data_IF_206814852657
#
_entry.id   IF_206814852657
#
_cell.length_a   1.000
_cell.length_b   1.000
_cell.length_c   1.000
_cell.angle_alpha   90.00
_cell.angle_beta   90.00
_cell.angle_gamma   90.00
#
_symmetry.space_group_name_H-M   'P 1'
#
loop_
_entity.id
_entity.type
_entity.pdbx_description
1 polymer ?
#
# COMPACT_ATOMS: atom_id res chain seq x y z
N UNK A 1 -43.92 20.77 -41.90
CA UNK A 1 -42.61 21.48 -41.02
C UNK A 1 -41.48 20.15 -40.16
N UNK A 2 -40.52 20.03 -40.23
CA UNK A 2 -39.44 18.92 -40.23
C UNK A 2 -38.86 19.46 -39.15
N UNK A 3 -38.47 18.54 -37.85
CA UNK A 3 -37.82 18.36 -36.55
C UNK A 3 -36.73 17.41 -37.04
N UNK A 4 -35.57 18.07 -36.96
CA UNK A 4 -33.83 17.55 -37.08
C UNK A 4 -33.80 17.34 -35.57
N UNK A 5 -33.98 16.06 -35.54
CA UNK A 5 -33.24 16.09 -33.46
C UNK A 5 -31.62 15.35 -33.87
N UNK A 6 -30.98 16.57 -33.53
CA UNK A 6 -29.28 15.51 -32.99
C UNK A 6 -29.48 15.51 -31.57
N UNK A 7 -28.69 14.26 -31.56
CA UNK A 7 -28.14 13.77 -30.24
C UNK A 7 -26.86 13.74 -29.88
N UNK A 8 -26.40 15.06 -29.20
CA UNK A 8 -24.79 15.36 -28.81
C UNK A 8 -24.73 14.14 -27.75
N UNK A 9 -23.73 12.93 -27.65
CA UNK A 9 -23.26 12.11 -26.80
C UNK A 9 -21.72 12.74 -26.88
N UNK A 10 -22.10 13.25 -25.28
CA UNK A 10 -20.05 13.45 -24.88
C UNK A 10 -19.74 11.98 -24.59
N UNK A 11 -18.40 11.85 -24.96
CA UNK A 11 -17.96 11.25 -24.45
C UNK A 11 -16.68 11.36 -23.30
N UNK A 12 -16.27 11.04 -22.36
CA UNK A 12 -15.16 11.37 -21.24
C UNK A 12 -14.25 11.17 -21.95
N UNK A 13 -13.13 12.05 -21.55
CA UNK A 13 -11.68 12.40 -21.99
C UNK A 13 -10.87 10.92 -21.60
N UNK A 14 -10.36 10.07 -21.80
CA UNK A 14 -9.66 9.14 -21.37
C UNK A 14 -8.47 9.92 -20.43
N UNK A 15 -8.74 9.28 -19.44
CA UNK A 15 -7.63 9.59 -18.13
C UNK A 15 -6.68 9.68 -18.32
N UNK A 16 -5.49 10.49 -18.29
CA UNK A 16 -4.00 10.47 -18.50
C UNK A 16 -3.06 9.06 -17.52
N UNK A 17 -2.28 8.65 -18.10
CA UNK A 17 -1.79 7.71 -17.53
C UNK A 17 -1.21 8.05 -16.39
N UNK A 18 -1.57 8.60 -15.26
CA UNK A 18 -0.62 8.64 -13.94
C UNK A 18 0.66 7.77 -14.19
N UNK A 19 1.62 8.43 -14.30
CA UNK A 19 2.47 8.07 -14.22
C UNK A 19 3.12 7.16 -12.70
N UNK A 20 3.79 5.82 -12.46
CA UNK A 20 3.67 5.98 -11.07
C UNK A 20 4.67 6.07 -10.29
N UNK A 21 4.54 6.41 -9.18
CA UNK A 21 5.38 7.40 -8.34
C UNK A 21 6.64 6.68 -8.20
N UNK A 22 7.61 6.79 -8.65
CA UNK A 22 8.66 6.29 -8.00
C UNK A 22 8.92 6.41 -6.32
N UNK A 23 9.35 5.26 -5.71
CA UNK A 23 9.97 5.09 -4.34
C UNK A 23 11.21 4.50 -4.36
N UNK A 24 12.29 5.51 -3.58
CA UNK A 24 13.21 4.59 -3.13
C UNK A 24 13.40 4.48 -1.55
N UNK A 25 13.65 3.60 -1.09
CA UNK A 25 14.11 2.91 0.34
C UNK A 25 15.27 3.38 1.18
N UNK A 26 14.41 3.82 2.73
CA UNK A 26 15.76 4.34 3.07
C UNK A 26 15.25 3.80 4.63
N UNK A 27 16.45 3.18 5.42
CA UNK A 27 15.87 2.49 6.73
C UNK A 27 14.64 3.19 7.42
N UNK A 28 14.08 2.21 7.99
CA UNK A 28 12.74 2.62 8.33
C UNK A 28 12.57 1.83 9.76
N UNK A 29 11.68 2.65 10.69
CA UNK A 29 11.69 2.31 12.08
C UNK A 29 11.37 0.47 12.30
N UNK A 30 12.05 0.75 13.69
CA UNK A 30 11.51 -0.83 14.10
C UNK A 30 10.03 -1.44 14.28
N UNK A 31 9.48 -0.57 14.85
CA UNK A 31 8.14 -0.23 15.23
C UNK A 31 7.05 0.71 14.85
N UNK A 32 5.96 0.93 14.15
CA UNK A 32 5.19 1.31 14.17
C UNK A 32 3.74 1.52 14.81
N UNK A 33 3.38 2.72 15.17
CA UNK A 33 1.69 2.62 16.31
C UNK A 33 1.10 2.10 15.01
N UNK A 34 0.17 0.87 15.51
CA UNK A 34 -0.98 0.83 14.55
C UNK A 34 -2.21 1.85 14.57
N UNK A 35 -1.99 2.49 15.66
CA UNK A 35 -2.73 3.68 15.67
C UNK A 35 -2.29 5.12 14.16
N UNK A 36 -1.29 5.07 13.89
CA UNK A 36 -0.96 5.75 13.07
C UNK A 36 -1.08 5.12 11.66
N UNK A 37 -1.59 3.93 11.60
CA UNK A 37 -1.72 3.06 9.82
C UNK A 37 -3.14 4.13 9.71
N UNK A 38 -3.34 4.77 8.01
CA UNK A 38 -3.95 4.84 7.60
C UNK A 38 -5.09 4.05 6.66
N UNK A 39 -4.47 2.91 6.38
CA UNK A 39 -4.32 1.88 5.47
C UNK A 39 -2.79 1.44 4.50
N UNK A 40 -3.20 0.36 3.65
CA UNK A 40 -2.12 -0.09 2.89
C UNK A 40 -2.11 -0.72 1.78
N UNK A 41 -0.80 -1.13 1.01
CA UNK A 41 -1.31 -1.06 -0.29
C UNK A 41 0.11 -2.34 -0.71
N UNK A 42 -0.43 -3.40 -1.72
CA UNK A 42 0.35 -4.03 -2.19
C UNK A 42 1.56 -3.63 -3.02
N UNK A 43 2.39 -4.28 -3.01
CA UNK A 43 3.40 -3.59 -3.80
C UNK A 43 4.30 -4.89 -4.76
N UNK A 44 4.93 -4.74 -5.34
CA UNK A 44 6.11 -6.25 -5.90
C UNK A 44 6.94 -6.39 -4.96
N UNK A 45 7.47 -5.47 -4.37
CA UNK A 45 8.33 -5.34 -3.20
C UNK A 45 8.31 -5.88 -1.71
N UNK A 46 6.84 -6.10 -1.15
CA UNK A 46 6.32 -6.19 -0.06
C UNK A 46 5.07 -5.33 0.22
N UNK A 47 4.84 -4.85 1.51
CA UNK A 47 3.28 -4.56 1.97
C UNK A 47 4.13 -3.00 2.16
N UNK A 48 3.18 -1.89 1.45
CA UNK A 48 3.37 -0.52 1.98
C UNK A 48 2.44 0.12 2.81
N UNK A 49 2.98 0.04 3.97
CA UNK A 49 2.25 0.94 4.82
C UNK A 49 1.77 2.15 4.43
N UNK A 50 0.36 3.11 4.47
CA UNK A 50 0.41 4.44 4.85
C UNK A 50 0.22 5.00 6.28
N UNK A 51 0.68 5.79 6.59
CA UNK A 51 0.91 5.85 7.59
C UNK A 51 -0.24 7.85 7.53
N UNK A 52 -0.87 7.95 8.97
CA UNK A 52 -1.84 9.23 9.00
C UNK A 52 -0.63 9.95 8.87
N UNK A 53 -0.84 11.10 7.95
CA UNK A 53 0.21 12.14 7.39
C UNK A 53 0.67 11.68 6.11
N UNK A 54 0.95 11.25 5.61
CA UNK A 54 1.35 10.73 4.00
C UNK A 54 2.47 9.90 3.82
N UNK A 55 3.11 9.75 5.21
CA UNK A 55 4.49 8.70 5.24
C UNK A 55 3.77 7.61 4.47
N UNK A 56 5.35 6.67 3.98
CA UNK A 56 4.62 5.41 3.36
C UNK A 56 6.14 4.73 4.06
N UNK A 57 5.73 3.38 4.59
CA UNK A 57 6.89 2.77 5.19
C UNK A 57 6.56 1.53 4.60
N UNK A 58 7.57 0.68 3.95
CA UNK A 58 7.01 -0.62 3.52
C UNK A 58 7.33 -1.60 4.38
N UNK A 59 6.65 -2.80 4.24
CA UNK A 59 7.52 -3.49 5.15
C UNK A 59 7.78 -4.68 4.40
N UNK A 60 9.02 -5.19 4.48
CA UNK A 60 9.28 -6.25 3.80
C UNK A 60 9.10 -7.66 4.44
N UNK A 61 8.44 -8.53 3.82
CA UNK A 61 8.17 -9.97 4.84
C UNK A 61 9.04 -11.22 4.41
N UNK A 62 9.33 -12.11 5.41
CA UNK A 62 10.00 -12.85 5.09
C UNK A 62 9.20 -14.52 4.63
N UNK A 63 9.75 -15.13 3.10
CA UNK A 63 8.89 -16.30 2.64
C UNK A 63 7.45 -15.87 2.09
N UNK A 64 7.59 -14.42 1.36
CA UNK A 64 5.78 -14.56 1.51
C UNK A 64 5.57 -14.12 -0.06
N UNK A 65 4.74 -14.40 -1.09
CA UNK A 65 4.88 -13.86 -2.06
C UNK A 65 3.79 -12.56 -2.55
N UNK A 66 3.98 -11.36 -3.57
CA UNK A 66 3.33 -10.29 -3.38
C UNK A 66 1.91 -10.77 -3.73
N UNK A 67 1.39 -11.82 -4.54
CA UNK A 67 -0.32 -11.84 -4.68
C UNK A 67 -0.70 -12.45 -3.72
N UNK A 68 -0.43 -12.76 -2.97
CA UNK A 68 -1.46 -13.58 -1.51
C UNK A 68 -1.80 -12.47 -0.63
N UNK A 69 -1.99 -11.24 -0.87
CA UNK A 69 -2.43 -10.47 0.42
C UNK A 69 -3.76 -9.88 0.43
N UNK A 70 -4.40 -9.80 1.27
CA UNK A 70 -5.48 -9.38 1.43
C UNK A 70 -5.51 -7.58 1.32
N UNK A 71 -6.31 -7.42 0.18
CA UNK A 71 -7.11 -5.57 0.17
C UNK A 71 -7.56 -5.34 1.52
N UNK A 72 -7.20 -4.62 2.36
CA UNK A 72 -7.85 -4.42 3.54
C UNK A 72 -7.31 -4.78 4.82
N UNK A 73 -5.80 -4.98 5.16
CA UNK A 73 -4.66 -5.21 6.15
C UNK A 73 -5.63 -5.55 7.45
N UNK A 74 -5.33 -7.36 7.62
CA UNK A 74 -5.11 -7.60 8.72
C UNK A 74 -3.58 -8.23 9.69
N UNK A 75 -3.73 -7.10 9.86
CA UNK A 75 -2.56 -7.05 11.16
C UNK A 75 -3.05 -6.98 12.34
N UNK A 76 -2.87 -7.72 13.08
CA UNK A 76 -3.32 -7.90 14.72
C UNK A 76 -2.08 -7.18 15.30
N UNK A 77 -1.92 -5.89 15.81
CA UNK A 77 -0.74 -5.76 16.23
C UNK A 77 -0.96 -6.00 17.50
N UNK A 78 0.48 -5.88 18.52
CA UNK A 78 1.15 -6.74 19.83
C UNK A 78 -0.23 -5.73 21.06
N UNK A 79 0.64 -6.58 22.32
CA UNK A 79 -0.31 -5.85 23.31
C UNK A 79 -0.02 -4.34 23.63
N UNK A 80 1.16 -3.49 23.05
CA UNK A 80 1.94 -2.77 23.23
C UNK A 80 0.75 -1.67 21.90
N UNK A 81 -0.18 -2.03 21.00
CA UNK A 81 -0.35 -1.76 20.17
C UNK A 81 0.50 -1.16 18.79
N UNK A 82 1.51 -1.43 19.03
CA UNK A 82 2.76 -1.71 17.41
C UNK A 82 2.67 -2.62 16.60
N UNK A 83 2.91 -2.24 16.02
CA UNK A 83 3.66 -3.19 14.59
C UNK A 83 5.20 -3.30 14.29
N UNK A 84 5.45 -4.62 14.93
CA UNK A 84 7.02 -4.78 14.85
C UNK A 84 7.67 -5.66 13.91
N UNK A 85 8.85 -5.33 13.16
CA UNK A 85 9.21 -6.27 12.64
C UNK A 85 10.42 -7.43 13.49
N UNK A 86 10.25 -8.56 13.08
CA UNK A 86 10.94 -9.54 14.12
C UNK A 86 9.79 -10.18 15.13
N UNK A 87 9.14 -9.84 14.87
CA UNK A 87 7.96 -9.89 15.82
C UNK A 87 5.99 -10.38 15.32
N UNK A 88 5.94 -9.44 14.61
CA UNK A 88 4.31 -9.15 14.44
C UNK A 88 4.69 -9.93 12.93
N UNK A 89 3.26 -10.56 12.64
CA UNK A 89 3.12 -10.73 11.43
C UNK A 89 1.85 -10.58 10.33
N UNK A 90 1.78 -10.90 9.10
CA UNK A 90 0.41 -10.66 8.23
C UNK A 90 0.11 -11.32 8.05
N UNK A 91 -1.44 -11.65 7.91
CA UNK A 91 -1.69 -12.77 7.42
C UNK A 91 -2.22 -12.64 5.83
N UNK A 92 -1.81 -13.96 5.06
CA UNK A 92 -1.93 -13.72 3.81
C UNK A 92 -3.13 -14.69 3.30
N UNK A 93 -4.03 -14.40 2.49
CA UNK A 93 -5.14 -14.98 1.54
C UNK A 93 -5.33 -16.03 1.75
N UNK A 94 -3.96 -16.87 1.44
CA UNK A 94 -3.96 -18.40 1.26
C UNK A 94 -3.85 -19.13 2.46
N UNK A 95 -4.23 -18.22 3.75
CA UNK A 95 -4.34 -18.93 5.15
C UNK A 95 -3.07 -18.67 5.89
N UNK A 96 -1.54 -18.53 5.49
CA UNK A 96 -0.28 -18.22 5.96
C UNK A 96 -0.45 -17.43 6.95
N UNK A 97 0.52 -16.89 8.11
CA UNK A 97 1.31 -15.64 8.27
C UNK A 97 2.77 -15.58 7.93
N UNK A 98 3.19 -14.48 7.79
CA UNK A 98 4.05 -13.75 7.05
C UNK A 98 4.95 -13.16 8.10
N UNK A 99 5.91 -13.19 8.73
CA UNK A 99 6.57 -12.48 9.30
C UNK A 99 7.44 -11.32 8.92
N UNK A 100 6.93 -10.05 9.78
CA UNK A 100 7.96 -8.77 9.28
C UNK A 100 9.45 -8.54 9.26
N UNK A 101 10.31 -8.75 8.26
CA UNK A 101 11.61 -9.00 8.44
C UNK A 101 11.86 -7.58 8.57
N UNK A 102 11.43 -6.53 7.74
CA UNK A 102 11.92 -4.93 7.87
C UNK A 102 10.85 -4.09 7.81
N UNK A 103 11.50 -3.00 7.78
CA UNK A 103 10.15 -1.63 7.84
C UNK A 103 11.45 -0.54 6.89
N UNK A 104 10.94 -0.30 5.84
CA UNK A 104 11.84 0.62 5.02
C UNK A 104 11.07 1.87 4.31
N UNK A 105 11.30 3.26 5.36
CA UNK A 105 10.73 4.47 4.67
C UNK A 105 10.67 4.52 3.15
N UNK A 106 9.78 4.86 2.17
CA UNK A 106 9.33 5.60 1.17
C UNK A 106 9.65 6.28 1.19
N UNK A 107 10.27 7.11 0.50
CA UNK A 107 10.74 8.48 0.10
C UNK A 107 10.59 8.41 -1.18
N UNK A 108 9.83 9.47 -1.98
CA UNK A 108 9.65 9.96 -3.13
C UNK A 108 11.33 10.24 -3.84
N UNK A 109 11.26 9.29 -4.65
CA UNK A 109 12.24 9.70 -6.28
C UNK A 109 11.83 10.39 -7.11
N UNK A 110 12.25 11.50 -6.78
CA UNK A 110 11.49 13.02 -7.32
C UNK A 110 11.19 12.76 -8.66
N UNK A 111 10.23 13.10 -9.76
CA UNK A 111 9.90 12.92 -10.99
C UNK A 111 11.12 14.27 -11.29
N UNK A 112 11.49 13.66 -12.65
CA UNK A 112 12.47 14.01 -13.18
C UNK A 112 12.07 14.51 -14.48
#
# INVERSE_FOLDING_TARGET
MTIRQQLIIRVPARPQPVQPMQWREKGGPKCIPAGALAGAQISREGVDLLLKGGARVRAKLDRCPPLDYYSGFYIRPGLDGRVCQDRDTIRVRSGGSCEIDAFKTLVPAGRK
#
